data_IF_487410887671
#
_entry.id   IF_487410887671
#
_cell.length_a   1.000
_cell.length_b   1.000
_cell.length_c   1.000
_cell.angle_alpha   90.00
_cell.angle_beta   90.00
_cell.angle_gamma   90.00
#
_symmetry.space_group_name_H-M   'P 1'
#
loop_
_entity.id
_entity.type
_entity.pdbx_description
1 polymer ?
#
# COMPACT_ATOMS: atom_id res chain seq x y z
N UNK A 1 19.95 -8.28 -14.63
CA UNK A 1 19.51 -9.56 -14.39
C UNK A 1 20.41 -9.63 -13.30
N UNK A 2 19.98 -10.31 -11.91
CA UNK A 2 20.99 -11.41 -11.01
C UNK A 2 21.20 -12.27 -11.66
N UNK A 3 22.47 -12.65 -10.58
CA UNK A 3 22.78 -14.49 -10.96
C UNK A 3 22.72 -15.03 -9.72
N UNK A 4 21.92 -16.60 -9.51
CA UNK A 4 22.09 -17.25 -8.50
C UNK A 4 23.40 -18.12 -8.04
N UNK A 5 24.01 -18.11 -6.66
CA UNK A 5 24.96 -18.79 -6.72
C UNK A 5 24.50 -20.05 -6.37
N UNK A 6 25.49 -20.82 -6.70
CA UNK A 6 25.60 -22.85 -7.33
C UNK A 6 26.01 -23.15 -5.87
N UNK A 7 25.93 -22.53 -4.45
CA UNK A 7 26.46 -22.86 -3.46
C UNK A 7 25.17 -23.86 -2.92
N UNK A 8 25.19 -24.52 -2.29
CA UNK A 8 24.24 -25.65 -1.33
C UNK A 8 23.91 -24.51 -0.07
N UNK A 9 23.54 -23.66 0.15
CA UNK A 9 22.82 -22.65 1.35
C UNK A 9 21.25 -22.66 1.40
N UNK A 10 21.25 -23.37 2.35
CA UNK A 10 19.53 -23.07 2.92
C UNK A 10 18.68 -22.13 2.08
N UNK A 11 19.43 -20.59 2.09
CA UNK A 11 19.46 -19.79 1.76
C UNK A 11 20.07 -19.41 0.45
N UNK A 12 18.94 -19.22 -0.86
CA UNK A 12 19.44 -18.69 -2.38
C UNK A 12 19.95 -17.27 -2.27
N UNK A 13 21.52 -17.61 -2.30
CA UNK A 13 22.21 -16.03 -2.54
C UNK A 13 22.32 -15.45 -3.86
N UNK A 14 22.16 -14.35 -4.33
CA UNK A 14 22.35 -13.46 -5.88
C UNK A 14 23.36 -12.63 -6.02
N UNK A 15 23.87 -12.80 -6.77
CA UNK A 15 24.79 -11.46 -7.44
C UNK A 15 24.35 -10.80 -8.30
N UNK A 16 24.79 -9.18 -8.20
CA UNK A 16 24.30 -8.13 -9.63
C UNK A 16 24.96 -8.53 -10.34
N UNK A 17 24.71 -8.93 -11.89
CA UNK A 17 25.54 -9.12 -12.57
C UNK A 17 25.36 -7.25 -13.57
N UNK A 18 26.97 -7.54 -14.61
CA UNK A 18 26.58 -5.73 -15.33
C UNK A 18 25.47 -5.63 -16.24
N UNK A 19 24.91 -6.95 -16.71
CA UNK A 19 23.69 -6.95 -17.27
C UNK A 19 22.93 -5.47 -16.41
N UNK A 20 22.29 -5.93 -15.40
CA UNK A 20 21.66 -5.62 -14.00
C UNK A 20 22.47 -4.38 -13.80
N UNK A 21 23.49 -3.54 -14.12
CA UNK A 21 23.93 -1.80 -13.76
C UNK A 21 23.53 -1.36 -15.30
N UNK A 22 23.88 -2.15 -16.16
CA UNK A 22 23.32 -1.14 -17.83
C UNK A 22 22.13 -1.08 -18.20
N UNK A 23 21.21 -1.86 -17.03
CA UNK A 23 19.72 -1.61 -17.39
C UNK A 23 19.04 -0.13 -17.04
N UNK A 24 18.70 0.56 -17.76
CA UNK A 24 17.93 2.16 -17.98
C UNK A 24 16.64 1.00 -17.63
N UNK A 25 16.14 1.51 -16.26
CA UNK A 25 14.36 1.79 -16.27
C UNK A 25 13.57 2.85 -16.95
N UNK A 26 12.53 2.40 -17.66
CA UNK A 26 12.12 3.30 -18.12
C UNK A 26 10.37 2.90 -17.98
N UNK A 27 9.98 4.09 -16.89
CA UNK A 27 8.53 4.06 -16.67
C UNK A 27 7.99 4.26 -17.43
N UNK A 28 6.84 3.42 -17.74
CA UNK A 28 5.66 3.37 -18.67
C UNK A 28 5.30 4.42 -18.31
N UNK A 29 5.47 5.65 -19.68
CA UNK A 29 4.40 6.55 -19.56
C UNK A 29 3.10 6.09 -20.18
N UNK A 30 1.85 6.40 -19.55
CA UNK A 30 0.19 6.23 -20.20
C UNK A 30 0.77 6.61 -21.50
N UNK A 31 0.44 5.43 -21.84
CA UNK A 31 -0.15 5.52 -23.51
C UNK A 31 -1.29 6.36 -23.76
N UNK A 32 -1.69 7.00 -24.47
CA UNK A 32 -3.00 7.85 -24.41
C UNK A 32 -3.75 7.71 -25.11
N UNK A 33 -4.84 6.37 -24.57
CA UNK A 33 -6.00 6.19 -25.51
C UNK A 33 -6.88 7.43 -25.35
N UNK A 34 -7.34 7.35 -26.67
CA UNK A 34 -8.14 8.19 -27.24
C UNK A 34 -9.65 8.02 -26.94
N UNK A 35 -10.29 9.83 -27.67
CA UNK A 35 -11.28 10.02 -26.72
C UNK A 35 -12.27 9.07 -26.73
N UNK A 36 -13.02 8.50 -25.29
CA UNK A 36 -14.49 8.26 -24.94
C UNK A 36 -15.37 9.17 -24.57
N UNK A 37 -16.32 9.31 -25.36
CA UNK A 37 -17.14 10.40 -25.37
C UNK A 37 -17.78 10.67 -24.21
N UNK A 38 -18.15 11.64 -23.94
CA UNK A 38 -18.59 12.53 -22.75
C UNK A 38 -20.42 12.37 -22.03
N UNK A 39 -20.35 11.03 -20.68
CA UNK A 39 -22.00 11.17 -20.95
C UNK A 39 -22.12 12.06 -19.60
N UNK A 40 -23.46 12.79 -20.38
CA UNK A 40 -23.44 13.82 -19.49
C UNK A 40 -23.64 13.76 -17.90
N UNK A 41 -24.10 14.28 -16.97
CA UNK A 41 -23.80 14.33 -15.91
C UNK A 41 -25.61 14.50 -15.41
N UNK A 42 -26.07 13.53 -14.67
CA UNK A 42 -27.38 13.80 -14.18
C UNK A 42 -27.50 14.86 -13.03
N UNK A 43 -28.06 16.05 -13.12
CA UNK A 43 -28.15 17.13 -11.66
C UNK A 43 -29.15 16.15 -10.84
N UNK A 44 -29.62 16.28 -10.06
CA UNK A 44 -30.16 16.35 -8.67
C UNK A 44 -31.36 16.29 -7.86
N UNK A 45 -32.28 15.35 -7.92
CA UNK A 45 -33.34 16.10 -7.09
C UNK A 45 -32.91 16.30 -6.20
N UNK A 46 -33.81 17.54 -5.57
CA UNK A 46 -33.45 18.76 -4.62
C UNK A 46 -34.11 17.20 -3.42
N UNK A 47 -33.37 17.79 -2.22
CA UNK A 47 -33.93 17.15 -0.87
C UNK A 47 -33.68 18.49 0.15
N UNK A 48 -34.30 19.34 0.16
CA UNK A 48 -33.70 20.79 0.96
C UNK A 48 -33.91 20.07 2.86
N UNK A 49 -32.93 19.86 3.39
CA UNK A 49 -32.97 19.79 5.10
C UNK A 49 -31.69 20.49 5.44
N UNK A 50 -32.28 22.24 5.94
CA UNK A 50 -30.99 22.89 6.51
C UNK A 50 -30.92 22.73 7.56
N UNK A 51 -29.02 22.65 8.10
CA UNK A 51 -28.70 22.42 9.07
C UNK A 51 -27.10 22.39 9.23
N UNK A 52 -26.28 23.27 9.81
CA UNK A 52 -25.51 24.11 10.01
C UNK A 52 -24.31 23.84 8.90
N UNK A 53 -23.90 24.47 8.15
CA UNK A 53 -22.57 24.13 7.54
C UNK A 53 -21.16 24.18 8.52
N UNK A 54 -21.14 23.21 8.64
CA UNK A 54 -19.88 23.00 10.02
C UNK A 54 -18.53 23.64 8.74
N UNK A 55 -17.27 24.85 9.99
CA UNK A 55 -16.49 25.02 9.66
C UNK A 55 -15.97 24.15 8.54
N UNK A 56 -15.62 23.91 6.87
CA UNK A 56 -14.52 23.19 6.50
C UNK A 56 -13.16 23.93 6.82
N UNK A 57 -12.87 23.44 8.00
CA UNK A 57 -10.89 23.66 8.09
C UNK A 57 -10.50 23.08 7.24
N UNK A 58 -9.60 23.68 6.76
CA UNK A 58 -8.66 23.41 5.54
C UNK A 58 -7.63 22.43 6.64
N UNK A 59 -7.93 20.96 6.55
CA UNK A 59 -6.81 19.98 7.37
C UNK A 59 -5.72 21.06 7.01
N UNK A 60 -4.97 20.78 8.00
CA UNK A 60 -3.63 20.82 7.87
C UNK A 60 -2.87 19.53 7.18
N UNK A 61 -1.68 19.83 6.59
CA UNK A 61 -0.91 18.76 5.92
C UNK A 61 -0.10 17.69 7.15
N UNK A 62 -0.09 18.11 8.53
CA UNK A 62 -0.37 17.16 9.35
C UNK A 62 -1.38 16.44 9.69
N UNK A 63 -2.43 16.84 10.02
CA UNK A 63 -3.68 16.08 9.95
C UNK A 63 -4.21 15.30 8.64
N UNK A 64 -3.39 15.48 7.80
CA UNK A 64 -3.93 14.84 6.73
C UNK A 64 -3.41 13.60 6.61
N UNK A 65 -1.64 13.77 6.72
CA UNK A 65 -0.79 12.50 7.34
C UNK A 65 -1.27 11.47 8.48
N UNK A 66 -1.62 12.41 9.47
CA UNK A 66 -1.48 11.92 10.71
C UNK A 66 -2.95 10.80 10.48
N UNK A 67 -4.30 11.88 9.88
CA UNK A 67 -5.24 10.39 9.33
C UNK A 67 -4.95 9.44 8.49
N UNK A 68 -3.87 9.81 7.71
CA UNK A 68 -3.75 8.83 6.58
C UNK A 68 -2.74 7.71 7.14
N UNK A 69 -2.17 8.08 8.23
CA UNK A 69 -0.90 6.62 9.01
C UNK A 69 -2.61 5.56 10.09
N UNK A 70 -3.26 6.38 10.34
CA UNK A 70 -4.33 5.49 11.17
C UNK A 70 -5.64 4.76 10.11
N UNK A 71 -5.40 5.16 8.82
CA UNK A 71 -6.14 4.40 7.22
C UNK A 71 -5.36 3.06 6.99
N UNK A 72 -3.92 3.70 6.93
CA UNK A 72 -3.19 2.41 6.42
C UNK A 72 -2.64 1.72 7.93
N UNK A 73 -3.04 2.06 9.21
CA UNK A 73 -2.95 0.88 10.36
C UNK A 73 -3.93 0.13 10.46
N UNK A 74 -4.95 0.33 10.07
CA UNK A 74 -6.37 -0.43 10.01
C UNK A 74 -6.72 -1.41 8.80
N UNK A 75 -5.47 -1.05 7.55
CA UNK A 75 -5.31 -1.68 6.20
C UNK A 75 -3.68 -2.86 6.68
N UNK A 76 -3.16 -2.68 6.97
CA UNK A 76 -1.86 -3.06 8.12
C UNK A 76 -2.64 -4.70 9.22
N UNK A 77 -3.55 -3.87 9.88
CA UNK A 77 -4.27 -5.00 10.47
C UNK A 77 -4.66 -6.25 9.88
N UNK A 78 -5.20 -5.71 9.09
CA UNK A 78 -6.37 -6.35 8.20
C UNK A 78 -5.63 -7.90 7.60
N UNK A 79 -4.82 -7.11 7.01
CA UNK A 79 -3.39 -8.06 5.55
C UNK A 79 -2.77 -8.40 6.86
N UNK A 80 -2.45 -8.45 7.64
CA UNK A 80 -2.01 -9.12 9.05
C UNK A 80 -3.19 -10.61 9.59
N UNK A 81 -4.14 -10.46 9.68
CA UNK A 81 -4.44 -11.18 10.49
C UNK A 81 -4.88 -12.65 8.88
N UNK A 82 -5.47 -11.29 7.74
CA UNK A 82 -5.62 -12.45 6.68
C UNK A 82 -4.62 -13.56 6.37
N UNK A 83 -3.35 -12.77 6.59
CA UNK A 83 -2.03 -13.98 6.33
C UNK A 83 -2.16 -14.77 7.61
N UNK A 84 -2.58 -14.59 8.85
CA UNK A 84 -2.59 -15.41 9.95
C UNK A 84 -3.45 -16.66 9.53
N UNK A 85 -5.00 -15.89 9.30
CA UNK A 85 -5.64 -16.74 8.89
C UNK A 85 -5.41 -18.05 7.87
N UNK A 86 -5.03 -17.40 7.01
CA UNK A 86 -4.14 -18.11 5.64
C UNK A 86 -3.07 -19.58 6.05
N UNK A 87 -2.06 -18.78 7.55
CA UNK A 87 -1.24 -19.77 8.28
C UNK A 87 -1.95 -20.91 8.76
N UNK A 88 -3.25 -20.37 9.71
CA UNK A 88 -3.65 -21.52 9.99
C UNK A 88 -4.57 -22.34 9.22
N UNK A 89 -4.94 -21.64 8.29
CA UNK A 89 -5.71 -22.92 7.38
C UNK A 89 -4.79 -23.87 6.84
N UNK A 90 -3.87 -23.47 6.53
CA UNK A 90 -2.62 -24.06 6.37
C UNK A 90 -1.42 -25.39 6.77
N UNK A 91 -1.85 -25.28 7.98
CA UNK A 91 -1.50 -25.74 9.31
C UNK A 91 -2.62 -27.09 9.39
N UNK A 92 -4.00 -26.67 9.30
CA UNK A 92 -5.40 -27.19 9.30
C UNK A 92 -5.46 -28.24 8.26
N UNK A 93 -5.29 -27.61 6.92
CA UNK A 93 -5.63 -28.70 5.82
C UNK A 93 -4.69 -28.55 5.34
N UNK A 94 -3.49 -29.74 5.15
CA UNK A 94 -2.41 -29.83 4.62
C UNK A 94 -2.61 -30.21 2.77
N UNK A 95 -3.70 -30.61 2.88
CA UNK A 95 -4.45 -30.45 0.95
C UNK A 95 -4.62 -29.47 0.67
N UNK A 96 -4.92 -28.11 1.20
CA UNK A 96 -4.84 -27.00 0.15
C UNK A 96 -3.36 -26.03 0.42
N UNK A 97 -2.24 -26.39 1.09
CA UNK A 97 -1.07 -25.60 1.16
C UNK A 97 -0.79 -24.64 -0.32
N UNK A 98 -0.76 -25.68 -1.28
CA UNK A 98 -0.55 -24.82 -2.72
C UNK A 98 -1.68 -24.15 -3.24
N UNK A 99 -2.67 -24.10 -2.57
CA UNK A 99 -3.86 -23.15 -3.07
C UNK A 99 -3.61 -22.26 -2.18
N UNK A 100 -3.13 -21.98 -0.86
CA UNK A 100 -3.23 -20.86 0.60
C UNK A 100 -2.35 -20.16 0.28
N UNK A 101 -0.98 -20.79 0.00
CA UNK A 101 0.49 -20.16 0.24
C UNK A 101 0.92 -18.87 -0.98
N UNK A 102 0.02 -18.94 -1.76
CA UNK A 102 0.34 -17.46 -2.65
C UNK A 102 -0.80 -16.66 -1.86
N UNK A 103 -1.75 -16.61 -1.23
CA UNK A 103 -2.50 -15.88 -0.88
C UNK A 103 -1.77 -15.41 0.70
N UNK A 104 -1.10 -16.30 1.59
CA UNK A 104 -0.26 -16.65 2.42
C UNK A 104 0.74 -14.97 2.40
N UNK A 105 1.58 -15.03 1.49
CA UNK A 105 2.35 -14.76 0.77
C UNK A 105 2.30 -13.34 0.15
N UNK A 106 1.28 -12.99 -0.49
CA UNK A 106 0.79 -12.00 -0.52
C UNK A 106 0.18 -11.41 0.24
N UNK A 107 -0.48 -11.87 1.17
CA UNK A 107 -1.41 -10.71 2.38
C UNK A 107 -0.02 -10.61 3.19
N UNK A 108 1.10 -11.11 3.36
CA UNK A 108 2.35 -10.95 4.14
C UNK A 108 3.46 -9.59 3.35
N UNK A 109 3.57 -9.98 2.23
CA UNK A 109 3.87 -8.64 1.52
C UNK A 109 3.54 -7.56 1.42
N UNK A 110 1.97 -7.07 1.35
CA UNK A 110 0.78 -5.84 1.53
C UNK A 110 1.11 -5.87 3.06
N UNK A 111 1.44 -6.46 4.28
CA UNK A 111 1.70 -5.93 5.90
C UNK A 111 2.71 -5.22 5.64
N UNK A 112 3.83 -5.62 5.29
CA UNK A 112 5.49 -5.35 5.27
C UNK A 112 5.47 -4.14 4.33
N UNK A 113 4.36 -3.99 2.94
CA UNK A 113 4.63 -2.40 2.25
C UNK A 113 3.82 -1.39 2.97
N UNK A 114 2.48 -2.04 3.70
CA UNK A 114 2.14 -0.86 4.36
C UNK A 114 2.77 -0.73 5.53
N UNK A 115 3.66 -0.97 6.29
CA UNK A 115 4.65 -1.05 7.35
C UNK A 115 5.51 0.20 6.98
N UNK A 116 5.98 0.08 5.85
CA UNK A 116 7.05 0.61 5.22
C UNK A 116 6.44 1.98 4.80
N UNK A 117 5.05 2.09 4.51
CA UNK A 117 4.73 3.46 4.15
C UNK A 117 3.95 3.88 5.08
N UNK A 118 3.70 3.49 6.23
CA UNK A 118 3.80 4.27 7.43
C UNK A 118 4.96 5.13 8.05
N UNK A 119 5.68 3.85 8.50
CA UNK A 119 7.17 4.37 8.14
C UNK A 119 7.80 6.07 8.06
N UNK A 120 7.53 5.61 6.92
CA UNK A 120 7.69 7.05 5.88
C UNK A 120 7.18 8.06 6.24
N UNK A 121 5.99 8.02 6.35
CA UNK A 121 4.88 9.09 6.53
C UNK A 121 5.39 9.98 8.17
N UNK A 122 5.44 8.65 9.03
CA UNK A 122 6.22 9.02 10.53
C UNK A 122 7.43 9.81 10.52
N UNK A 123 8.48 9.45 9.59
CA UNK A 123 9.32 10.03 9.64
C UNK A 123 9.43 11.37 9.27
N UNK A 124 8.41 11.70 8.04
CA UNK A 124 8.30 13.00 7.71
C UNK A 124 7.30 14.01 8.87
N UNK A 125 6.35 13.42 9.68
CA UNK A 125 5.57 13.67 10.53
C UNK A 125 6.98 14.11 11.95
N UNK A 126 8.02 13.25 12.02
CA UNK A 126 8.67 13.58 13.20
C UNK A 126 10.17 15.18 12.99
N UNK A 127 9.94 14.83 11.39
CA UNK A 127 10.79 16.16 10.83
C UNK A 127 10.02 17.77 10.51
N UNK A 128 8.73 17.25 10.68
CA UNK A 128 7.53 18.77 10.67
C UNK A 128 7.43 19.36 12.42
N UNK A 129 7.41 20.52 12.24
CA UNK A 129 7.68 21.67 13.53
C UNK A 129 6.19 21.20 14.00
N UNK A 130 6.14 20.81 15.55
CA UNK A 130 5.14 21.08 16.25
C UNK A 130 4.84 22.61 16.58
N UNK A 131 3.53 23.09 15.94
CA UNK A 131 3.40 24.64 16.25
C UNK A 131 3.79 24.86 17.86
N UNK A 132 4.18 25.78 17.96
CA UNK A 132 4.50 26.42 19.05
C UNK A 132 3.08 26.77 19.98
N UNK A 133 2.82 25.61 20.98
CA UNK A 133 1.54 25.65 21.66
C UNK A 133 1.80 27.26 22.51
N UNK A 134 0.70 28.09 22.35
CA UNK A 134 0.44 29.45 22.83
C UNK A 134 -0.08 29.09 24.46
#
# INVERSE_FOLDING_TARGET
>A
MLEKSKDISEFARYKKTPLFVASVFKQRVTVDRGPKQPRQPKQPTQVEHGAPSLPVKDPCIRDELDQLVKTYQVDLLSSIGESEEYLRLHQTYPQLKAKLEPHYLKSRDVSSKILGKIRAIESVLAGMPKDPVS
#
